data_IF_720488695403
#
_entry.id   IF_720488695403
#
_cell.length_a   1.000
_cell.length_b   1.000
_cell.length_c   1.000
_cell.angle_alpha   90.00
_cell.angle_beta   90.00
_cell.angle_gamma   90.00
#
_symmetry.space_group_name_H-M   'P 1'
#
loop_
_entity.id
_entity.type
_entity.pdbx_description
1 polymer ?
#
# COMPACT_ATOMS: atom_id res chain seq x y z
N UNK A 1 4.58 2.28 -18.56
CA UNK A 1 3.13 1.58 -18.39
C UNK A 1 3.54 0.92 -16.83
N UNK A 2 2.31 0.70 -16.27
CA UNK A 2 2.57 0.26 -14.57
C UNK A 2 0.89 -0.02 -14.32
N UNK A 3 1.80 -1.38 -13.20
CA UNK A 3 0.34 -1.70 -12.60
C UNK A 3 0.26 -1.69 -11.37
N UNK A 4 -1.01 -1.14 -10.69
CA UNK A 4 -1.96 -1.19 -9.78
C UNK A 4 -2.35 -2.39 -9.09
N UNK A 5 -1.63 -3.00 -8.32
CA UNK A 5 -1.90 -4.31 -7.26
C UNK A 5 -2.73 -3.26 -5.64
N UNK A 6 -4.11 -3.76 -5.72
CA UNK A 6 -5.05 -3.50 -4.44
C UNK A 6 -5.52 -4.82 -4.17
N UNK A 7 -4.69 -4.96 -2.89
CA UNK A 7 -5.42 -6.00 -1.72
C UNK A 7 -7.18 -5.31 -1.49
N UNK A 8 -7.67 -6.38 -1.20
CA UNK A 8 -9.56 -5.93 -0.66
C UNK A 8 -9.59 -6.96 0.20
N UNK A 9 -10.48 -6.54 1.59
CA UNK A 9 -11.37 -7.76 2.46
C UNK A 9 -12.28 -7.02 2.77
N UNK A 10 -13.83 -7.03 2.51
CA UNK A 10 -14.86 -6.42 3.12
C UNK A 10 -14.91 -5.25 3.10
N UNK A 11 -14.92 -4.54 2.14
CA UNK A 11 -14.39 -2.96 1.47
C UNK A 11 -16.11 -2.70 0.45
N UNK A 12 -17.19 -3.13 0.70
CA UNK A 12 -18.21 -2.64 -0.05
C UNK A 12 -18.39 -0.71 -0.21
N UNK A 13 -18.13 -0.44 0.76
CA UNK A 13 -18.49 1.17 1.21
C UNK A 13 -17.62 1.61 0.72
N UNK A 14 -16.42 1.52 0.51
CA UNK A 14 -15.12 2.35 0.52
C UNK A 14 -14.85 2.27 -1.07
N UNK A 15 -14.45 1.26 -1.68
CA UNK A 15 -13.64 0.44 -2.86
C UNK A 15 -14.35 0.97 -4.22
N UNK A 16 -15.76 1.56 -4.05
CA UNK A 16 -15.89 1.99 -5.66
C UNK A 16 -15.09 3.57 -5.37
N UNK A 17 -15.58 4.32 -4.34
CA UNK A 17 -14.58 5.21 -4.26
C UNK A 17 -13.43 5.82 -4.36
N UNK A 18 -12.57 4.83 -4.05
CA UNK A 18 -11.61 4.45 -4.30
C UNK A 18 -10.68 3.81 -5.86
N UNK A 19 -11.92 2.98 -6.51
CA UNK A 19 -11.40 2.69 -7.84
C UNK A 19 -11.81 3.86 -8.79
N UNK A 20 -12.38 4.71 -8.52
CA UNK A 20 -12.91 6.21 -9.16
C UNK A 20 -12.04 6.57 -8.95
N UNK A 21 -11.42 7.09 -7.97
CA UNK A 21 -10.23 8.10 -7.65
C UNK A 21 -9.04 7.32 -8.44
N UNK A 22 -8.71 5.90 -8.54
CA UNK A 22 -7.80 5.31 -9.44
C UNK A 22 -7.85 5.28 -11.37
N UNK A 23 -9.42 5.57 -11.79
CA UNK A 23 -9.57 5.66 -12.82
C UNK A 23 -9.34 6.93 -13.26
N UNK A 24 -9.92 8.26 -12.65
CA UNK A 24 -9.81 9.40 -12.77
C UNK A 24 -8.35 9.94 -13.00
N UNK A 25 -7.27 9.21 -13.05
CA UNK A 25 -5.57 9.33 -13.07
C UNK A 25 -5.07 10.54 -14.43
N UNK A 26 -4.13 11.53 -13.93
CA UNK A 26 -3.42 11.71 -15.13
C UNK A 26 -2.73 11.33 -16.35
N UNK A 27 -2.50 9.97 -15.75
CA UNK A 27 -2.15 8.84 -16.63
C UNK A 27 -2.68 8.55 -17.92
N UNK A 28 -2.59 8.00 -19.01
CA UNK A 28 -3.83 7.75 -20.01
C UNK A 28 -4.26 6.17 -19.32
N UNK A 29 -5.90 6.12 -19.51
CA UNK A 29 -6.01 4.48 -18.91
C UNK A 29 -5.49 3.46 -19.48
N UNK A 30 -5.11 3.54 -20.91
CA UNK A 30 -4.66 2.48 -21.71
C UNK A 30 -2.57 2.29 -21.04
N UNK A 31 -2.01 3.23 -20.20
CA UNK A 31 -0.87 2.91 -20.03
C UNK A 31 -0.91 2.01 -18.00
N UNK A 32 -1.66 1.72 -18.10
CA UNK A 32 -1.32 1.15 -16.42
C UNK A 32 -2.74 0.29 -16.34
N UNK A 33 -2.68 -0.69 -15.73
CA UNK A 33 -4.17 -1.57 -15.17
C UNK A 33 -4.09 -1.78 -13.71
N UNK A 34 -5.07 -2.27 -13.44
CA UNK A 34 -6.19 -2.39 -11.92
C UNK A 34 -6.38 -3.73 -11.41
N UNK A 35 -5.42 -4.49 -10.70
CA UNK A 35 -5.22 -5.59 -10.26
C UNK A 35 -6.07 -5.94 -9.01
N UNK A 36 -6.96 -6.32 -8.57
CA UNK A 36 -7.78 -5.92 -7.25
C UNK A 36 -7.60 -8.01 -6.99
N UNK A 37 -6.66 -7.59 -5.83
CA UNK A 37 -6.73 -9.14 -5.16
C UNK A 37 -7.31 -9.20 -4.14
N UNK A 38 -8.62 -9.98 -4.00
CA UNK A 38 -9.80 -10.07 -2.69
C UNK A 38 -9.09 -11.24 -2.26
N UNK A 39 -9.08 -10.64 -0.72
CA UNK A 39 -8.93 -11.92 0.45
C UNK A 39 -10.33 -13.12 1.08
N UNK A 40 -10.85 -12.80 -0.31
CA UNK A 40 -12.33 -13.86 0.25
C UNK A 40 -13.45 -13.12 0.65
N UNK A 41 -13.97 -11.94 0.26
CA UNK A 41 -14.78 -10.84 0.57
C UNK A 41 -16.56 -11.53 0.79
N UNK A 42 -17.18 -11.51 1.72
CA UNK A 42 -18.27 -12.09 1.76
C UNK A 42 -19.53 -11.05 1.41
N UNK A 43 -19.30 -9.79 1.10
CA UNK A 43 -19.94 -8.40 0.84
C UNK A 43 -19.56 -8.17 -0.86
N UNK A 44 -20.21 -7.13 -1.38
CA UNK A 44 -20.74 -6.96 -2.84
C UNK A 44 -18.71 -6.27 -3.31
N UNK A 45 -17.99 -6.49 -2.12
CA UNK A 45 -16.31 -5.82 -2.70
C UNK A 45 -15.79 -6.12 -4.24
N UNK A 46 -15.86 -7.31 -4.45
CA UNK A 46 -15.92 -8.00 -5.82
C UNK A 46 -16.39 -7.51 -6.67
N UNK A 47 -18.07 -7.42 -6.88
CA UNK A 47 -18.93 -7.14 -7.99
C UNK A 47 -18.75 -5.84 -8.02
N UNK A 48 -18.53 -4.91 -7.44
CA UNK A 48 -18.18 -3.56 -7.20
C UNK A 48 -16.24 -3.29 -8.04
N UNK A 49 -15.88 -4.14 -8.07
CA UNK A 49 -14.38 -4.38 -8.23
C UNK A 49 -13.97 -4.71 -9.81
N UNK A 50 -14.79 -5.59 -9.72
CA UNK A 50 -14.88 -6.32 -11.45
C UNK A 50 -15.51 -4.82 -12.57
N UNK A 51 -16.35 -4.20 -11.87
CA UNK A 51 -16.96 -2.93 -12.62
C UNK A 51 -15.77 -2.04 -12.98
N UNK A 52 -14.48 -1.92 -12.29
CA UNK A 52 -13.53 -1.28 -12.75
C UNK A 52 -11.71 -1.63 -12.85
N UNK A 53 -11.85 -2.63 -12.57
CA UNK A 53 -10.37 -3.26 -12.31
C UNK A 53 -10.23 -4.04 -13.76
N UNK A 54 -9.42 -3.93 -14.41
CA UNK A 54 -8.53 -4.95 -15.42
C UNK A 54 -8.58 -6.50 -15.05
N UNK A 55 -8.42 -6.60 -13.26
CA UNK A 55 -8.13 -8.23 -13.27
C UNK A 55 -8.69 -8.10 -11.69
N UNK A 56 -9.96 -9.51 -11.55
CA UNK A 56 -10.33 -9.52 -9.98
C UNK A 56 -10.22 -11.14 -9.96
N UNK A 57 -9.68 -11.25 -8.80
CA UNK A 57 -9.40 -12.48 -8.28
C UNK A 57 -9.10 -12.81 -7.09
N UNK A 58 -9.57 -14.06 -6.15
CA UNK A 58 -9.05 -14.34 -4.67
C UNK A 58 -7.93 -14.51 -4.68
N UNK A 59 -7.11 -13.89 -3.78
CA UNK A 59 -5.79 -14.75 -3.21
C UNK A 59 -5.86 -15.99 -2.64
N UNK A 60 -4.41 -16.45 -3.19
CA UNK A 60 -3.82 -17.78 -3.33
C UNK A 60 -3.23 -17.89 -1.64
N UNK A 61 -2.45 -17.01 -1.92
CA UNK A 61 -1.34 -16.59 -0.13
C UNK A 61 -1.84 -15.81 0.69
N UNK A 62 -1.47 -16.10 1.85
CA UNK A 62 -2.09 -15.50 3.03
C UNK A 62 -1.60 -13.83 3.29
N UNK A 63 -2.81 -13.41 4.14
CA UNK A 63 -1.93 -12.00 4.56
C UNK A 63 -2.06 -11.37 3.67
N UNK A 64 -2.20 -9.87 3.98
CA UNK A 64 -2.10 -8.32 2.73
C UNK A 64 -0.44 -8.94 2.43
N UNK A 65 0.32 -8.82 2.49
CA UNK A 65 1.76 -9.35 2.47
C UNK A 65 1.75 -10.34 1.06
N UNK A 66 1.06 -11.35 1.12
CA UNK A 66 0.72 -12.32 0.40
C UNK A 66 -0.25 -11.98 -0.94
N UNK A 67 -1.46 -11.44 -0.42
CA UNK A 67 -2.02 -11.02 -1.63
C UNK A 67 -1.32 -9.77 -2.55
N UNK A 68 -0.85 -8.92 -2.13
CA UNK A 68 0.47 -8.04 -2.50
C UNK A 68 1.14 -8.82 -3.68
N UNK A 69 1.52 -10.11 -2.96
CA UNK A 69 2.85 -10.95 -3.65
C UNK A 69 1.47 -11.41 -5.36
N UNK A 70 0.38 -12.32 -4.95
CA UNK A 70 -0.14 -12.57 -6.20
C UNK A 70 -0.63 -11.75 -7.46
N UNK A 71 -0.83 -10.08 -6.94
CA UNK A 71 -1.49 -9.60 -7.64
C UNK A 71 0.14 -9.19 -8.48
N UNK A 72 1.24 -8.66 -8.14
CA UNK A 72 2.01 -8.25 -8.67
C UNK A 72 2.86 -9.46 -9.62
N UNK A 73 2.95 -10.69 -9.26
CA UNK A 73 3.05 -12.19 -10.03
C UNK A 73 1.75 -11.87 -11.14
N UNK A 74 0.82 -11.76 -11.14
CA UNK A 74 -0.14 -11.46 -12.09
C UNK A 74 -0.20 -10.17 -12.64
N UNK A 75 0.60 -8.89 -12.37
CA UNK A 75 0.77 -8.00 -13.58
C UNK A 75 1.25 -8.69 -14.60
N UNK A 76 1.17 -7.56 -15.86
CA UNK A 76 2.01 -7.34 -17.04
C UNK A 76 2.84 -6.42 -16.75
N UNK A 77 3.14 -5.38 -16.46
CA UNK A 77 4.19 -4.54 -16.15
C UNK A 77 5.33 -4.38 -15.23
N UNK A 78 6.36 -4.54 -15.83
CA UNK A 78 7.95 -4.02 -15.18
C UNK A 78 7.87 -2.93 -13.06
N UNK A 79 6.70 -2.06 -13.86
CA UNK A 79 6.62 -0.87 -12.93
C UNK A 79 5.55 -1.17 -12.40
N UNK A 80 5.41 -1.64 -10.67
CA UNK A 80 4.60 -1.78 -9.66
C UNK A 80 4.16 -0.39 -8.63
N UNK A 81 3.06 -0.61 -8.41
CA UNK A 81 2.61 0.49 -7.18
C UNK A 81 1.62 -0.32 -6.53
N UNK A 82 1.63 -0.75 -5.33
CA UNK A 82 0.77 -1.17 -4.45
C UNK A 82 -0.03 -0.15 -3.70
N UNK A 83 -1.29 -0.09 -3.21
CA UNK A 83 -2.21 0.79 -2.60
C UNK A 83 -3.61 -0.22 -2.08
N UNK A 84 -4.06 0.77 -1.01
CA UNK A 84 -4.75 -0.21 -0.38
C UNK A 84 -6.26 0.51 -0.59
N UNK A 85 -7.53 -0.52 -0.51
CA UNK A 85 -8.97 -0.14 -1.20
C UNK A 85 -9.72 1.12 -0.17
N UNK A 86 -8.64 0.95 0.66
CA UNK A 86 -9.44 2.33 1.80
C UNK A 86 -8.70 3.53 1.36
N UNK A 87 -8.07 3.91 0.57
CA UNK A 87 -7.25 5.51 0.40
C UNK A 87 -7.57 6.24 -0.80
N UNK A 88 -7.50 7.03 -1.06
CA UNK A 88 -7.60 8.52 -1.95
C UNK A 88 -6.63 8.62 -2.60
N UNK A 89 -6.56 8.44 -4.17
CA UNK A 89 -5.64 8.89 -5.18
C UNK A 89 -5.76 9.90 -5.64
N UNK A 90 -4.92 11.17 -5.31
CA UNK A 90 -4.44 12.01 -6.54
C UNK A 90 -4.53 12.08 -7.73
N UNK A 91 -5.35 12.52 -8.93
CA UNK A 91 -5.04 12.60 -10.40
C UNK A 91 -3.98 12.35 -10.87
N UNK A 92 -2.70 13.33 -9.97
CA UNK A 92 -1.12 12.78 -10.99
C UNK A 92 -0.40 11.68 -10.24
N UNK A 93 -1.21 10.91 -9.39
CA UNK A 93 -0.15 9.71 -8.66
C UNK A 93 0.67 8.96 -9.54
N UNK A 94 0.02 8.08 -10.09
CA UNK A 94 0.44 7.31 -11.63
C UNK A 94 1.36 8.15 -12.30
N UNK A 95 1.23 9.11 -12.58
CA UNK A 95 2.05 10.38 -13.86
C UNK A 95 3.29 10.49 -13.02
N UNK A 96 3.11 10.77 -11.63
CA UNK A 96 4.07 11.30 -10.44
C UNK A 96 5.39 9.86 -10.43
N UNK A 97 4.60 8.64 -10.09
CA UNK A 97 5.32 7.16 -10.16
C UNK A 97 6.33 7.31 -11.01
N UNK A 98 5.59 7.33 -12.38
CA UNK A 98 5.88 7.01 -14.05
C UNK A 98 7.11 7.70 -14.11
N UNK A 99 7.00 9.10 -14.04
CA UNK A 99 7.87 10.49 -14.13
C UNK A 99 9.43 10.06 -12.96
N UNK A 100 9.27 9.75 -11.89
CA UNK A 100 10.10 9.20 -10.73
C UNK A 100 11.09 7.64 -11.37
N UNK A 101 10.43 6.86 -11.64
CA UNK A 101 10.90 6.13 -12.44
C UNK A 101 11.91 6.54 -14.06
N UNK A 102 11.30 7.15 -14.91
CA UNK A 102 12.17 7.82 -15.42
C UNK A 102 13.06 9.03 -14.77
N UNK A 103 13.18 9.81 -13.94
CA UNK A 103 14.27 10.33 -13.69
C UNK A 103 15.17 9.53 -12.37
N UNK A 104 14.82 8.52 -11.86
CA UNK A 104 15.89 7.55 -11.11
C UNK A 104 15.54 6.66 -11.88
N UNK A 105 16.37 6.29 -13.14
CA UNK A 105 16.76 4.71 -13.62
C UNK A 105 17.52 3.61 -12.46
N UNK A 106 17.83 4.04 -11.95
CA UNK A 106 18.17 3.15 -10.45
C UNK A 106 17.65 3.03 -9.27
N UNK A 107 16.58 3.67 -9.36
CA UNK A 107 15.65 3.32 -8.41
C UNK A 107 14.82 1.60 -8.56
N UNK A 108 15.55 1.08 -7.22
CA UNK A 108 14.25 -0.17 -7.00
C UNK A 108 13.20 0.00 -6.76
N UNK A 109 12.79 0.91 -5.75
CA UNK A 109 11.67 1.30 -5.06
C UNK A 109 11.35 2.86 -4.58
N UNK A 110 10.31 3.52 -4.95
CA UNK A 110 10.14 4.81 -4.87
C UNK A 110 8.59 4.71 -3.82
N UNK A 111 8.30 5.62 -3.23
CA UNK A 111 7.59 5.89 -2.16
C UNK A 111 6.95 7.43 -1.45
N UNK A 112 5.97 7.37 -0.89
CA UNK A 112 5.39 9.02 -0.96
C UNK A 112 4.95 9.05 0.40
N UNK A 113 4.27 10.07 0.84
CA UNK A 113 3.77 10.28 2.42
C UNK A 113 2.26 9.96 1.88
N UNK A 114 1.77 10.31 2.95
CA UNK A 114 0.34 9.99 3.09
C UNK A 114 -0.72 11.40 3.96
N UNK A 115 -1.95 11.66 3.74
CA UNK A 115 -2.57 12.56 4.56
C UNK A 115 -4.06 12.17 4.70
N UNK A 116 -4.58 12.22 5.84
CA UNK A 116 -5.93 11.84 6.46
C UNK A 116 -6.92 12.00 6.12
N UNK A 117 -7.14 11.14 5.31
CA UNK A 117 -8.46 11.39 4.91
C UNK A 117 -9.77 11.70 5.68
N UNK A 118 -9.70 11.31 7.19
CA UNK A 118 -10.90 11.72 8.10
C UNK A 118 -10.31 13.36 8.24
N UNK A 119 -11.67 14.04 9.09
CA UNK A 119 -11.43 15.04 9.06
C UNK A 119 -10.77 15.59 10.80
N UNK A 120 -9.91 16.16 11.02
CA UNK A 120 -9.88 17.22 12.45
C UNK A 120 -8.24 17.02 13.25
N UNK A 121 -7.96 17.79 13.50
CA UNK A 121 -6.60 18.22 13.72
C UNK A 121 -6.00 17.11 14.40
N UNK A 122 -6.64 16.32 15.62
CA UNK A 122 -5.60 15.06 15.60
C UNK A 122 -5.42 14.07 14.74
N UNK A 123 -5.99 13.59 13.53
CA UNK A 123 -5.59 13.14 12.66
C UNK A 123 -4.39 13.65 12.01
N UNK A 124 -4.75 14.95 11.36
CA UNK A 124 -3.32 15.75 11.09
C UNK A 124 -2.22 15.98 11.68
N UNK A 125 -2.30 15.88 12.92
CA UNK A 125 -0.79 15.72 13.59
C UNK A 125 -0.23 14.48 13.98
N UNK A 126 -1.31 13.54 14.09
CA UNK A 126 -0.81 12.03 14.04
C UNK A 126 0.01 11.91 12.77
N UNK A 127 -0.64 12.16 11.18
CA UNK A 127 -0.13 12.24 10.18
C UNK A 127 1.02 13.28 9.44
N UNK A 128 0.97 14.26 10.19
CA UNK A 128 2.17 14.97 10.74
C UNK A 128 3.55 14.10 10.72
N UNK A 129 3.21 13.68 12.06
CA UNK A 129 4.67 12.85 12.74
C UNK A 129 4.92 11.93 12.15
N UNK A 130 4.07 11.02 11.44
CA UNK A 130 4.39 10.06 10.75
C UNK A 130 5.09 10.55 9.45
N UNK A 131 4.88 11.25 8.84
CA UNK A 131 5.35 12.18 7.61
C UNK A 131 6.23 13.07 7.94
N UNK A 132 6.71 13.28 9.05
CA UNK A 132 8.53 13.98 9.73
C UNK A 132 9.39 12.24 9.77
N UNK A 133 8.86 11.22 10.01
CA UNK A 133 9.78 10.36 10.39
C UNK A 133 10.04 9.77 9.25
N UNK A 134 8.78 9.72 7.97
CA UNK A 134 9.24 9.45 6.66
C UNK A 134 10.37 10.34 5.90
N UNK A 135 10.45 11.01 6.27
CA UNK A 135 11.49 12.18 5.44
C UNK A 135 12.35 12.29 6.11
N UNK A 136 12.75 12.10 7.78
CA UNK A 136 13.87 11.50 8.31
C UNK A 136 14.47 10.75 7.67
N UNK A 137 13.60 9.48 7.41
CA UNK A 137 13.95 7.92 6.90
C UNK A 137 14.68 8.20 5.32
N UNK A 138 13.64 9.05 4.48
CA UNK A 138 14.00 9.31 3.30
C UNK A 138 15.30 9.59 3.20
N UNK A 139 15.68 10.72 4.41
CA UNK A 139 16.83 11.87 3.92
C UNK A 139 17.82 11.06 4.47
N UNK A 140 18.05 10.39 5.32
CA UNK A 140 19.53 9.67 6.10
C UNK A 140 19.82 8.04 5.44
N UNK A 141 18.97 7.57 4.61
CA UNK A 141 18.98 6.34 4.66
C UNK A 141 19.18 5.33 5.56
N UNK A 142 18.89 5.70 6.61
CA UNK A 142 19.38 4.34 7.88
C UNK A 142 17.66 3.62 7.37
N UNK A 143 17.11 3.93 7.73
CA UNK A 143 15.45 3.26 7.11
C UNK A 143 14.31 4.02 6.63
N UNK A 144 13.69 2.93 6.33
CA UNK A 144 12.88 3.64 5.38
C UNK A 144 11.28 3.19 5.86
N UNK A 145 10.31 4.17 5.95
CA UNK A 145 9.08 4.08 6.79
C UNK A 145 7.88 3.70 5.18
N UNK A 146 8.24 2.94 4.97
CA UNK A 146 7.26 2.79 3.61
C UNK A 146 5.64 2.29 4.21
N UNK A 147 4.51 2.51 3.27
CA UNK A 147 3.16 1.86 3.38
C UNK A 147 3.36 1.22 2.20
N UNK A 148 2.99 -0.15 2.44
CA UNK A 148 2.25 -0.81 1.36
C UNK A 148 1.21 -0.28 0.50
N UNK A 149 0.40 0.74 1.32
CA UNK A 149 -0.45 1.79 0.34
C UNK A 149 -0.06 3.11 -0.74
N UNK A 150 1.37 2.66 -0.59
CA UNK A 150 2.06 3.86 -1.14
C UNK A 150 2.87 3.49 -1.36
N UNK A 151 3.89 2.73 -2.34
CA UNK A 151 4.60 2.32 -2.86
C UNK A 151 4.81 1.37 -3.75
N UNK A 152 5.97 1.97 -4.39
CA UNK A 152 6.35 1.74 -6.30
C UNK A 152 7.87 0.96 -6.15
N UNK A 153 7.77 0.07 -7.18
CA UNK A 153 8.88 -1.02 -7.51
C UNK A 153 8.98 -1.36 -8.51
N UNK A 154 9.86 -1.75 -9.09
CA UNK A 154 10.24 -2.48 -10.48
C UNK A 154 10.04 -3.83 -9.99
N UNK A 155 8.85 -4.75 -10.35
CA UNK A 155 8.84 -6.24 -10.65
C UNK A 155 10.00 -7.29 -10.69
N UNK A 156 10.59 -7.57 -11.29
CA UNK A 156 12.14 -7.89 -11.56
C UNK A 156 12.87 -7.67 -10.25
N UNK A 157 13.13 -6.72 -10.31
CA UNK A 157 13.99 -6.23 -8.48
C UNK A 157 13.32 -6.60 -7.17
N UNK A 158 11.95 -6.57 -7.47
CA UNK A 158 11.03 -7.26 -6.22
C UNK A 158 10.76 -8.23 -6.00
N UNK A 159 11.27 -9.30 -7.04
CA UNK A 159 10.82 -10.84 -7.28
C UNK A 159 12.61 -11.20 -6.74
N UNK A 160 13.09 -10.86 -7.25
CA UNK A 160 14.59 -10.84 -7.53
C UNK A 160 15.18 -10.79 -5.26
N UNK A 161 14.42 -9.77 -4.57
CA UNK A 161 14.58 -9.47 -3.37
C UNK A 161 13.86 -10.33 -2.76
N UNK A 162 13.24 -11.34 -2.88
CA UNK A 162 12.42 -12.19 -2.11
C UNK A 162 10.56 -11.91 -1.63
N UNK A 163 10.22 -10.89 -2.54
CA UNK A 163 8.74 -10.07 -2.49
C UNK A 163 8.21 -9.87 -1.06
N UNK A 164 7.32 -9.46 -0.40
CA UNK A 164 6.50 -9.36 0.76
C UNK A 164 6.83 -10.24 1.86
N UNK A 165 7.12 -10.31 2.30
CA UNK A 165 6.97 -11.17 3.55
C UNK A 165 5.68 -11.74 3.98
N UNK A 166 5.09 -12.80 4.08
CA UNK A 166 3.44 -13.22 4.29
C UNK A 166 3.65 -13.34 6.13
N UNK A 167 3.68 -12.28 6.75
CA UNK A 167 3.23 -12.07 8.04
C UNK A 167 2.26 -11.10 8.26
N UNK A 168 2.29 -10.91 9.76
CA UNK A 168 0.93 -9.87 10.30
C UNK A 168 1.04 -8.71 10.11
N UNK A 169 2.50 -7.99 10.04
CA UNK A 169 2.57 -6.50 10.28
C UNK A 169 4.41 -6.52 9.87
N UNK A 170 4.55 -5.42 9.38
CA UNK A 170 6.09 -5.42 8.83
C UNK A 170 6.55 -5.69 7.47
N UNK A 171 6.20 -6.29 6.90
CA UNK A 171 6.16 -6.74 6.03
C UNK A 171 6.42 -5.05 5.08
N UNK A 172 5.61 -4.49 5.00
CA UNK A 172 6.41 -2.98 3.94
C UNK A 172 7.37 -2.35 4.46
N UNK A 173 7.89 -2.29 6.07
CA UNK A 173 9.05 -1.62 6.45
C UNK A 173 10.21 -2.73 5.91
N UNK A 174 10.18 -4.03 6.49
CA UNK A 174 11.28 -4.75 6.01
C UNK A 174 11.71 -4.40 4.37
N UNK A 175 10.42 -4.90 3.43
CA UNK A 175 10.87 -5.01 1.72
C UNK A 175 11.84 -3.81 1.79
N UNK A 176 11.71 -2.19 2.15
CA UNK A 176 13.08 -1.66 1.22
C UNK A 176 14.16 -1.81 1.60
N UNK A 177 14.59 -2.57 3.20
CA UNK A 177 15.86 -3.26 3.23
C UNK A 177 16.58 -3.76 2.82
N UNK A 178 15.45 -4.79 1.78
CA UNK A 178 16.00 -5.89 1.18
C UNK A 178 16.14 -4.94 -0.92
N UNK A 179 15.32 -4.36 -0.79
CA UNK A 179 15.17 -3.64 -2.24
C UNK A 179 16.50 -2.62 -2.50
N UNK A 180 16.93 -1.75 -1.45
CA UNK A 180 18.22 -1.12 -1.04
C UNK A 180 19.18 -1.92 -1.77
N UNK A 181 19.60 -3.37 -1.52
CA UNK A 181 20.53 -3.78 -2.33
C UNK A 181 20.62 -3.75 -3.89
N UNK A 182 19.30 -3.90 -4.49
CA UNK A 182 19.11 -4.16 -5.55
C UNK A 182 18.95 -2.38 -6.75
N UNK A 183 19.16 -1.48 -5.69
CA UNK A 183 18.65 -0.11 -6.09
C UNK A 183 19.00 1.13 -5.05
N UNK A 184 17.93 2.21 -5.43
CA UNK A 184 17.90 2.96 -4.61
C UNK A 184 16.55 3.26 -4.39
N UNK A 185 16.21 3.43 -2.97
CA UNK A 185 15.30 3.38 -2.09
C UNK A 185 14.97 5.06 -2.59
N UNK A 186 13.97 5.07 -3.40
CA UNK A 186 13.71 7.19 -3.12
C UNK A 186 12.38 7.42 -2.65
N UNK A 187 12.12 9.08 -1.63
CA UNK A 187 11.40 9.10 -1.28
C UNK A 187 10.70 10.22 -1.80
N UNK A 188 9.58 10.35 -2.72
CA UNK A 188 9.02 11.78 -3.59
C UNK A 188 7.95 12.22 -2.70
N UNK A 189 8.06 13.10 -1.74
CA UNK A 189 7.11 13.88 -1.56
C UNK A 189 5.67 14.60 -2.04
N UNK A 190 5.91 14.71 -3.26
CA UNK A 190 4.73 14.49 -4.44
C UNK A 190 3.98 13.11 -4.99
N UNK A 191 4.59 12.33 -4.21
CA UNK A 191 3.66 10.99 -4.09
C UNK A 191 2.54 11.07 -3.06
N UNK A 192 1.90 11.62 -3.02
CA UNK A 192 0.90 11.40 -1.83
C UNK A 192 -0.52 11.02 -1.86
N UNK A 193 -0.56 10.27 -1.19
CA UNK A 193 -2.76 9.79 -0.82
C UNK A 193 -2.99 9.57 0.08
N UNK A 194 -4.36 10.15 0.04
CA UNK A 194 -5.21 10.40 0.88
C UNK A 194 -5.53 8.56 1.99
N UNK A 195 -5.36 8.53 2.87
CA UNK A 195 -5.46 7.78 4.06
C UNK A 195 -6.31 7.64 4.81
N UNK A 196 -7.11 6.43 5.09
CA UNK A 196 -8.33 6.28 5.78
C UNK A 196 -7.81 6.02 7.64
N UNK A 197 -7.92 6.45 8.31
CA UNK A 197 -7.64 6.61 9.58
C UNK A 197 -8.90 5.71 10.38
N UNK A 198 -9.45 5.22 9.91
CA UNK A 198 -11.05 4.20 10.90
C UNK A 198 -9.91 3.47 11.37
N UNK A 199 -9.25 2.97 11.43
CA UNK A 199 -8.56 1.60 12.13
C UNK A 199 -7.63 2.20 13.16
N UNK A 200 -7.07 3.70 13.59
CA UNK A 200 -6.54 4.11 14.28
C UNK A 200 -7.69 5.06 15.55
N UNK A 201 -8.84 5.06 14.62
CA UNK A 201 -10.02 5.90 15.04
C UNK A 201 -10.70 4.75 16.25
N UNK A 202 -10.84 3.69 15.66
CA UNK A 202 -11.33 2.40 16.57
C UNK A 202 -10.68 1.83 17.56
N UNK A 203 -9.23 1.38 17.19
CA UNK A 203 -8.54 0.87 17.84
C UNK A 203 -7.91 1.62 19.42
N UNK A 204 -7.78 3.45 18.91
CA UNK A 204 -6.93 4.44 19.40
C UNK A 204 -5.85 3.84 18.93
N UNK A 205 -4.67 5.43 18.82
CA UNK A 205 -3.32 5.63 17.80
C UNK A 205 -2.56 4.47 18.74
N UNK A 206 -2.35 4.95 20.51
CA UNK A 206 -1.31 4.24 21.16
C UNK A 206 -1.34 2.71 21.40
N UNK A 207 -2.61 2.24 21.26
CA UNK A 207 -2.85 0.69 21.47
C UNK A 207 -2.71 0.18 19.83
N UNK A 208 -3.15 0.93 18.78
CA UNK A 208 -1.98 0.42 17.50
C UNK A 208 -0.88 0.36 17.02
N UNK A 209 -0.15 1.66 17.74
CA UNK A 209 1.21 1.45 17.36
C UNK A 209 1.92 0.87 18.51
N UNK A 210 1.23 0.69 19.74
CA UNK A 210 1.94 -0.28 20.38
C UNK A 210 1.90 -1.86 19.83
N UNK A 211 0.49 -2.61 19.47
CA UNK A 211 0.51 -3.46 19.07
C UNK A 211 1.52 -3.73 17.83
N UNK A 212 1.19 -2.59 16.95
CA UNK A 212 2.27 -2.83 15.31
C UNK A 212 3.67 -3.36 16.44
N UNK A 213 4.82 -2.03 16.77
CA UNK A 213 5.88 -2.32 17.28
C UNK A 213 5.81 -3.81 17.63
N UNK A 214 4.68 -4.56 19.04
CA UNK A 214 5.24 -5.55 19.69
C UNK A 214 5.37 -6.51 18.69
N UNK A 215 4.21 -6.67 17.60
CA UNK A 215 4.48 -7.35 16.51
C UNK A 215 5.65 -7.78 15.33
N UNK A 216 5.96 -6.19 15.26
CA UNK A 216 7.09 -6.29 14.18
C UNK A 216 8.43 -6.80 14.95
N UNK A 217 8.71 -6.34 16.42
CA UNK A 217 9.36 -7.18 17.09
C UNK A 217 9.32 -8.49 17.38
N UNK A 218 8.69 -8.96 17.21
CA UNK A 218 8.43 -10.38 17.04
C UNK A 218 8.76 -11.43 15.69
N UNK A 219 9.28 -10.55 14.99
CA UNK A 219 9.25 -10.73 13.30
C UNK A 219 8.27 -10.54 12.59
N UNK A 220 7.10 -9.88 12.77
CA UNK A 220 5.97 -9.74 11.94
C UNK A 220 4.69 -10.57 12.53
N UNK A 221 4.93 -11.52 13.51
CA UNK A 221 4.16 -12.49 13.67
C UNK A 221 3.45 -12.23 14.92
N UNK A 222 2.15 -12.36 15.44
CA UNK A 222 1.01 -12.50 16.26
C UNK A 222 0.96 -13.47 16.79
N UNK A 223 1.01 -13.97 18.14
CA UNK A 223 0.63 -15.38 18.91
C UNK A 223 -0.93 -15.22 18.92
N UNK A 224 -1.34 -13.80 19.15
CA UNK A 224 -3.19 -13.88 19.19
C UNK A 224 -3.80 -13.93 17.37
N UNK A 225 -4.01 -14.79 17.26
CA UNK A 225 -4.66 -14.41 15.97
C UNK A 225 -5.29 -12.72 15.71
N UNK A 226 -4.63 -12.10 14.73
CA UNK A 226 -5.11 -11.46 13.89
C UNK A 226 -4.49 -10.02 14.70
N UNK A 227 -3.30 -9.42 14.22
CA UNK A 227 -3.20 -8.01 14.34
C UNK A 227 -4.60 -7.36 13.36
N UNK A 228 -5.19 -7.60 12.47
CA UNK A 228 -5.88 -6.96 11.96
C UNK A 228 -7.10 -7.93 11.21
N UNK A 229 -7.40 -9.04 11.78
CA UNK A 229 -8.54 -9.51 12.03
C UNK A 229 -9.64 -9.98 12.62
N UNK A 230 -9.95 -8.65 12.95
CA UNK A 230 -11.49 -8.57 13.70
C UNK A 230 -12.36 -7.73 12.26
N UNK A 231 -13.72 -8.10 12.18
CA UNK A 231 -14.71 -7.76 11.36
C UNK A 231 -14.54 -6.27 11.58
N UNK A 232 -14.32 -5.25 11.18
CA UNK A 232 -14.15 -3.62 10.66
C UNK A 232 -15.64 -3.57 10.68
N UNK A 233 -16.54 -4.44 10.44
CA UNK A 233 -17.83 -4.21 9.87
C UNK A 233 -18.91 -3.70 11.44
N UNK A 234 -18.34 -4.60 12.82
CA UNK A 234 -18.94 -4.35 13.50
C UNK A 234 -18.53 -2.86 14.08
N UNK A 235 -19.75 -1.68 13.88
CA UNK A 235 -19.82 -0.56 14.64
C UNK A 235 -20.03 -0.85 16.32
#
# INVERSE_FOLDING_TARGET
>A
MISVVVPSFNEEEGIEAFLKSLCDQTLPRDQYEIIVVDGGSKDKTREIAEKYADMVFIQTSKKVGGARNDGVLASKYDLIVTTDADCFLPRPWLETIVKDFEKYPDASTIYGPIYPLEPGFKHKFEVFLYNLVVRIGGRTGIFYATLGANTAFRKALFIEAGMYKVCDAGDDWELPKRMKNYGRVVLDMKMIVGFSMRRYINFGLFRSAFQWFYVVAKGGFSDKHQYMGKDYTKK
#
